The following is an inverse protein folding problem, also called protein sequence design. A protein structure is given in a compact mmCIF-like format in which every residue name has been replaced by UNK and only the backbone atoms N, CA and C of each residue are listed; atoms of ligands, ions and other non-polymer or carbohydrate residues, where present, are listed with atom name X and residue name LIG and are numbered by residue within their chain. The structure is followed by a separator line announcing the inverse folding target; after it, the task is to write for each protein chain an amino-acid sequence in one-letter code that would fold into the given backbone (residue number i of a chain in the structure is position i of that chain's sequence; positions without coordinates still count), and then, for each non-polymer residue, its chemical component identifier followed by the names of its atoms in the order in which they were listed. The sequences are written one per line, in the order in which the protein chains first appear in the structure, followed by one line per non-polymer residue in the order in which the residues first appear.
data_IF_929272046751
#
_entry.id   IF_929272046751
#
_cell.length_a   1.000
_cell.length_b   1.000
_cell.length_c   1.000
_cell.angle_alpha   90.00
_cell.angle_beta   90.00
_cell.angle_gamma   90.00
#
_symmetry.space_group_name_H-M   'P 1'
#
loop_
_entity.id
_entity.type
_entity.pdbx_description
1 polymer ?
#
# COMPACT_ATOMS: atom_id res chain seq x y z
N UNK A 1 15.11 -6.59 14.19
CA UNK A 1 15.62 -6.23 12.96
C UNK A 1 14.44 -6.05 11.97
N UNK A 2 13.39 -4.53 11.51
CA UNK A 2 12.74 -4.48 10.59
C UNK A 2 12.57 -4.85 9.75
N UNK A 3 11.61 -5.91 9.60
CA UNK A 3 12.16 -6.46 8.06
C UNK A 3 11.18 -5.42 7.14
N UNK A 4 11.86 -5.13 6.05
CA UNK A 4 11.28 -3.99 5.30
C UNK A 4 11.33 -4.79 3.74
N UNK A 5 9.80 -5.09 3.57
CA UNK A 5 9.30 -5.54 1.78
C UNK A 5 9.65 -4.98 0.82
N UNK A 6 9.51 -5.22 -0.32
CA UNK A 6 9.34 -5.01 -1.51
C UNK A 6 8.35 -4.02 -1.86
N UNK A 7 8.25 -2.75 -2.46
CA UNK A 7 6.93 -2.43 -3.12
C UNK A 7 5.94 -3.24 -4.03
N UNK A 8 4.56 -3.20 -3.87
CA UNK A 8 3.78 -4.58 -4.30
C UNK A 8 2.82 -3.30 -4.69
N UNK A 9 2.58 -3.42 -5.79
CA UNK A 9 1.00 -3.59 -6.74
C UNK A 9 -0.02 -4.50 -6.59
N UNK A 10 -1.08 -3.97 -6.77
CA UNK A 10 -2.65 -4.68 -6.44
C UNK A 10 -2.72 -5.83 -7.77
N UNK A 11 -2.48 -7.04 -7.53
CA UNK A 11 -2.99 -7.94 -8.57
C UNK A 11 -4.10 -7.40 -9.58
N UNK A 12 -5.35 -6.69 -8.71
CA UNK A 12 -6.44 -6.79 -9.58
C UNK A 12 -6.32 -5.33 -10.24
N UNK A 13 -5.62 -4.80 -10.18
CA UNK A 13 -5.31 -3.56 -11.35
C UNK A 13 -5.19 -4.16 -12.07
N UNK A 14 -6.12 -4.43 -13.24
CA UNK A 14 -5.32 -4.57 -14.66
C UNK A 14 -6.12 -3.48 -15.39
N UNK A 15 -5.30 -2.97 -16.64
CA UNK A 15 -5.44 -1.61 -17.18
C UNK A 15 -4.87 -0.73 -17.32
N UNK A 16 -4.42 -0.47 -18.15
CA UNK A 16 -3.94 0.86 -18.87
C UNK A 16 -3.09 1.55 -18.04
N UNK A 17 -2.10 1.48 -17.35
CA UNK A 17 -1.33 2.16 -16.38
C UNK A 17 -1.95 3.12 -15.60
N UNK A 18 -2.90 2.66 -14.94
CA UNK A 18 -3.85 3.52 -13.78
C UNK A 18 -3.62 3.12 -11.96
N UNK A 19 -2.15 2.32 -11.69
CA UNK A 19 -1.44 1.97 -10.84
C UNK A 19 -1.34 3.24 -9.80
N UNK A 20 -2.30 3.87 -9.12
CA UNK A 20 -2.44 5.14 -8.45
C UNK A 20 -1.88 4.63 -6.91
N UNK A 21 -1.64 3.51 -6.77
CA UNK A 21 -1.38 3.18 -4.99
C UNK A 21 -0.52 1.59 -5.18
N UNK A 22 0.63 1.72 -4.23
CA UNK A 22 1.32 0.64 -3.96
C UNK A 22 2.09 0.62 -2.71
N UNK A 23 2.03 -0.68 -2.01
CA UNK A 23 2.36 -0.90 -0.89
C UNK A 23 3.63 -1.72 -0.01
N UNK A 24 4.05 -1.32 0.77
CA UNK A 24 4.88 -2.58 1.59
C UNK A 24 4.60 -2.74 3.17
N UNK A 25 5.34 -3.92 3.42
CA UNK A 25 5.49 -3.81 4.66
C UNK A 25 6.34 -3.02 5.29
N UNK A 26 6.88 -2.52 6.61
CA UNK A 26 7.74 -2.01 7.05
C UNK A 26 7.51 -2.29 8.74
N UNK A 27 7.87 -3.81 8.80
CA UNK A 27 8.08 -4.15 10.16
C UNK A 27 6.76 -4.25 10.91
N UNK A 28 5.83 -4.05 11.84
CA UNK A 28 4.90 -4.16 11.89
C UNK A 28 3.22 -3.43 11.59
N UNK A 29 3.99 -2.28 10.38
CA UNK A 29 3.54 -1.30 9.80
C UNK A 29 3.16 -1.21 8.24
N UNK A 30 2.57 -0.73 8.07
CA UNK A 30 1.76 -0.66 6.37
C UNK A 30 2.31 0.68 5.65
N UNK A 31 3.04 0.71 4.77
CA UNK A 31 3.18 2.30 4.18
C UNK A 31 2.45 1.85 2.60
N UNK A 32 1.98 3.32 2.56
CA UNK A 32 1.47 3.21 1.35
C UNK A 32 1.93 4.07 0.51
N UNK A 33 2.01 4.52 -0.55
CA UNK A 33 2.56 5.63 -1.57
C UNK A 33 1.61 5.33 -2.85
N UNK A 34 1.84 6.96 -3.76
CA UNK A 34 1.37 7.32 -5.14
C UNK A 34 2.38 6.28 -6.15
N UNK A 35 2.24 5.26 -6.71
CA UNK A 35 3.10 4.80 -7.99
C UNK A 35 3.45 5.75 -8.53
N UNK A 36 2.97 6.98 -9.23
CA UNK A 36 3.06 7.28 -10.05
C UNK A 36 4.38 8.57 -9.63
N UNK A 37 4.45 8.71 -8.45
CA UNK A 37 5.46 9.57 -8.15
C UNK A 37 6.99 8.91 -7.97
N UNK A 38 6.51 7.39 -8.14
CA UNK A 38 8.21 6.89 -7.72
C UNK A 38 8.49 7.53 -6.42
N UNK A 39 9.78 7.09 -6.39
CA UNK A 39 10.89 7.82 -5.21
C UNK A 39 10.49 9.15 -4.68
N UNK A 40 9.73 9.93 -5.35
CA UNK A 40 9.56 11.26 -5.02
C UNK A 40 8.08 11.08 -4.00
N UNK A 41 7.29 10.13 -4.37
CA UNK A 41 6.03 9.67 -3.29
C UNK A 41 5.97 10.05 -1.89
N UNK A 42 5.03 10.79 -1.48
CA UNK A 42 4.94 10.89 0.32
C UNK A 42 4.57 9.26 0.79
N UNK A 43 4.66 8.96 1.51
CA UNK A 43 4.38 7.42 2.20
C UNK A 43 3.58 8.15 3.81
N UNK A 44 2.08 7.54 3.62
CA UNK A 44 1.33 7.19 4.62
C UNK A 44 2.08 5.73 4.79
N UNK A 45 2.18 6.15 6.99
CA UNK A 45 2.30 4.70 7.62
C UNK A 45 1.65 4.62 8.42
N UNK A 46 0.94 3.51 8.57
CA UNK A 46 -0.22 3.04 9.33
C UNK A 46 0.23 1.61 9.89
N UNK A 47 -0.30 1.10 10.89
CA UNK A 47 -0.22 0.06 11.88
C UNK A 47 -1.10 -0.98 10.83
N UNK A 48 -0.80 -2.41 10.80
CA UNK A 48 -0.94 -3.71 9.96
C UNK A 48 -2.67 -3.47 10.55
N UNK A 49 -3.33 -3.35 11.91
CA UNK A 49 -4.64 -3.56 12.19
C UNK A 49 -5.57 -2.92 11.17
N UNK A 50 -4.72 -1.21 11.52
CA UNK A 50 -5.53 -0.23 10.78
C UNK A 50 -5.62 -0.13 8.96
N UNK A 51 -4.58 -1.01 8.64
CA UNK A 51 -4.37 -0.91 7.57
C UNK A 51 -5.72 -2.40 7.19
N UNK A 52 -5.90 -3.08 8.09
CA UNK A 52 -6.80 -4.15 7.92
C UNK A 52 -8.30 -3.56 7.81
N UNK A 53 -8.51 -3.48 8.89
CA UNK A 53 -9.63 -2.34 8.76
C UNK A 53 -10.43 -1.97 8.00
N UNK A 54 -9.37 -0.77 7.61
CA UNK A 54 -9.80 0.17 6.24
C UNK A 54 -9.75 -1.03 5.18
N UNK A 55 -9.09 -1.95 5.08
CA UNK A 55 -9.12 -3.07 3.50
C UNK A 55 -10.86 -3.31 3.87
N UNK A 56 -11.47 -3.92 4.79
CA UNK A 56 -12.40 -4.07 5.14
C UNK A 56 -13.45 -3.11 5.38
N UNK A 57 -13.69 -1.93 5.23
CA UNK A 57 -14.53 -1.40 5.24
C UNK A 57 -14.51 -0.79 4.04
N UNK A 58 -13.61 -0.69 2.99
CA UNK A 58 -13.80 -0.35 2.04
C UNK A 58 -14.40 -1.45 0.72
N UNK A 59 -14.07 -2.53 1.16
CA UNK A 59 -14.45 -4.24 0.60
C UNK A 59 -15.67 -4.63 0.73
N UNK A 60 -16.34 -4.05 2.10
CA UNK A 60 -17.83 -4.35 2.48
C UNK A 60 -18.73 -4.58 1.29
N UNK A 61 -20.13 -4.84 1.47
CA UNK A 61 -20.74 -5.16 0.45
C UNK A 61 -21.65 -4.20 0.13
#
# INVERSE_FOLDING_TARGET
MTTIGPWRKSSRSQGSGANCVELRLFGDQVQLRDSKLGTGSPTLTVSAAEFSSLKNLIQAP
#
